data_IF_860450822275
#
_entry.id   IF_860450822275
#
_cell.length_a   1.000
_cell.length_b   1.000
_cell.length_c   1.000
_cell.angle_alpha   90.00
_cell.angle_beta   90.00
_cell.angle_gamma   90.00
#
_symmetry.space_group_name_H-M   'P 1'
#
loop_
_entity.id
_entity.type
_entity.pdbx_description
1 polymer ?
#
# COMPACT_ATOMS: atom_id res chain seq x y z
N UNK A 1 -25.91 -1.88 5.47
CA UNK A 1 -26.49 -1.12 6.01
C UNK A 1 -26.40 0.63 5.89
N UNK A 2 -27.95 1.16 5.08
CA UNK A 2 -27.97 2.43 4.97
C UNK A 2 -27.63 3.37 6.61
N UNK A 3 -27.33 4.25 6.18
CA UNK A 3 -27.09 5.37 7.71
C UNK A 3 -27.11 6.80 6.78
N UNK A 4 -28.03 7.64 7.64
CA UNK A 4 -28.05 8.64 7.66
C UNK A 4 -27.18 9.75 6.46
N UNK A 5 -26.01 9.62 6.88
CA UNK A 5 -24.52 10.57 5.72
C UNK A 5 -24.84 9.39 4.74
N UNK A 6 -24.86 8.60 4.26
CA UNK A 6 -24.75 7.88 3.23
C UNK A 6 -26.52 8.15 2.51
N UNK A 7 -27.56 8.23 2.70
CA UNK A 7 -28.47 8.47 2.45
C UNK A 7 -28.92 9.84 1.81
N UNK A 8 -27.94 10.77 2.50
CA UNK A 8 -28.10 12.39 2.46
C UNK A 8 -26.84 12.68 1.29
N UNK A 9 -25.96 11.58 1.53
CA UNK A 9 -24.41 12.00 0.03
C UNK A 9 -25.44 11.93 -0.77
N UNK A 10 -26.58 10.26 -1.21
CA UNK A 10 -27.01 10.14 -2.26
C UNK A 10 -28.08 11.15 -2.62
N UNK A 11 -28.67 11.51 -1.72
CA UNK A 11 -29.44 12.58 -2.24
C UNK A 11 -29.04 14.07 -2.99
N UNK A 12 -27.88 14.35 -2.61
CA UNK A 12 -26.95 15.23 -3.29
C UNK A 12 -26.34 14.82 -4.49
N UNK A 13 -25.91 14.20 -4.80
CA UNK A 13 -25.04 12.94 -5.88
C UNK A 13 -26.18 12.53 -7.28
N UNK A 14 -27.18 12.47 -6.79
CA UNK A 14 -27.87 11.66 -7.83
C UNK A 14 -29.40 12.33 -7.93
N UNK A 15 -30.18 12.51 -8.98
CA UNK A 15 -31.19 13.30 -9.36
C UNK A 15 -32.21 12.24 -8.50
N UNK A 16 -33.78 12.12 -8.74
CA UNK A 16 -34.72 11.56 -8.19
C UNK A 16 -34.55 10.07 -8.93
N UNK A 17 -34.45 10.04 -9.80
CA UNK A 17 -34.23 8.35 -10.64
C UNK A 17 -33.19 8.06 -10.00
N UNK A 18 -32.23 8.18 -10.38
CA UNK A 18 -30.58 7.56 -10.05
C UNK A 18 -30.36 7.56 -8.59
N UNK A 19 -31.51 8.04 -7.60
CA UNK A 19 -31.23 8.10 -5.94
C UNK A 19 -31.90 6.72 -5.91
N UNK A 20 -32.90 6.62 -6.29
CA UNK A 20 -33.97 5.45 -6.33
C UNK A 20 -33.15 4.09 -6.63
N UNK A 21 -32.46 4.01 -7.90
CA UNK A 21 -31.85 3.57 -8.47
C UNK A 21 -30.69 3.02 -7.54
N UNK A 22 -29.70 3.94 -7.07
CA UNK A 22 -28.41 3.71 -6.11
C UNK A 22 -29.41 3.04 -4.56
N UNK A 23 -30.34 3.45 -4.30
CA UNK A 23 -30.90 3.26 -3.07
C UNK A 23 -31.36 1.83 -2.90
N UNK A 24 -31.11 1.44 -4.13
CA UNK A 24 -31.55 -0.22 -3.88
C UNK A 24 -29.88 -1.08 -4.33
N UNK A 25 -29.18 -1.76 -3.82
CA UNK A 25 -27.73 -2.37 -3.64
C UNK A 25 -28.22 -3.62 -5.29
N UNK A 26 -29.22 -3.70 -5.28
CA UNK A 26 -29.47 -4.77 -6.41
C UNK A 26 -29.34 -4.50 -7.78
N UNK A 27 -30.08 -2.92 -7.82
CA UNK A 27 -29.39 -2.64 -9.16
C UNK A 27 -28.36 -1.77 -9.33
N UNK A 28 -27.31 -1.83 -8.72
CA UNK A 28 -25.95 -1.50 -8.61
C UNK A 28 -25.22 -2.62 -9.40
N UNK A 29 -25.30 -3.62 -8.54
CA UNK A 29 -25.20 -5.15 -8.93
C UNK A 29 -25.45 -6.21 -10.55
N UNK A 30 -25.93 -4.87 -11.09
CA UNK A 30 -26.88 -5.74 -12.34
C UNK A 30 -26.51 -6.75 -12.90
N UNK A 31 -25.04 -6.72 -12.98
CA UNK A 31 -24.35 -7.96 -14.08
C UNK A 31 -23.68 -9.31 -13.61
N UNK A 32 -24.06 -9.23 -12.32
CA UNK A 32 -23.67 -10.03 -11.11
C UNK A 32 -24.44 -11.06 -10.86
N UNK A 33 -25.44 -11.14 -11.17
CA UNK A 33 -26.54 -11.78 -9.94
C UNK A 33 -26.23 -13.47 -10.38
N UNK A 34 -25.77 -13.70 -12.05
CA UNK A 34 -25.40 -15.25 -12.31
C UNK A 34 -24.19 -15.51 -11.62
N UNK A 35 -23.48 -15.11 -10.73
CA UNK A 35 -21.77 -15.22 -10.69
C UNK A 35 -21.91 -14.91 -9.06
N UNK A 36 -22.88 -14.93 -8.24
CA UNK A 36 -23.07 -14.73 -6.92
C UNK A 36 -22.76 -16.24 -6.36
N UNK A 37 -21.59 -15.74 -5.93
CA UNK A 37 -21.17 -17.30 -4.85
C UNK A 37 -21.48 -17.48 -3.13
N UNK A 38 -21.59 -18.10 -2.51
CA UNK A 38 -21.42 -18.52 -1.22
C UNK A 38 -21.16 -17.43 0.01
N UNK A 39 -19.74 -16.67 -0.48
CA UNK A 39 -18.68 -15.87 -0.55
C UNK A 39 -19.44 -14.68 -0.43
N UNK A 40 -20.28 -14.56 -1.16
CA UNK A 40 -21.47 -12.95 -1.21
C UNK A 40 -22.03 -12.76 -0.43
N UNK A 41 -22.46 -13.82 0.46
CA UNK A 41 -23.19 -13.57 1.80
C UNK A 41 -22.67 -13.96 2.71
N UNK A 42 -21.89 -14.74 3.05
CA UNK A 42 -21.02 -15.25 4.32
C UNK A 42 -19.78 -14.31 4.47
N UNK A 43 -19.58 -13.18 3.87
CA UNK A 43 -18.23 -11.99 3.96
C UNK A 43 -18.99 -11.31 4.82
N UNK A 44 -18.95 -11.59 6.18
CA UNK A 44 -18.92 -10.97 6.98
C UNK A 44 -17.64 -10.38 7.29
N UNK A 45 -17.19 -9.14 7.04
CA UNK A 45 -16.03 -8.57 6.82
C UNK A 45 -14.89 -9.07 8.07
N UNK A 46 -14.44 -10.39 8.45
CA UNK A 46 -13.26 -10.35 8.38
C UNK A 46 -11.78 -10.26 7.82
N UNK A 47 -12.57 -9.27 7.18
CA UNK A 47 -11.64 -8.70 6.50
C UNK A 47 -10.60 -7.43 6.90
N UNK A 48 -9.26 -7.67 6.97
CA UNK A 48 -7.82 -7.19 7.52
C UNK A 48 -8.96 -5.41 7.09
N UNK A 49 -8.93 -5.05 8.32
CA UNK A 49 -9.23 -3.42 8.01
C UNK A 49 -8.09 -2.71 7.69
N UNK A 50 -7.82 -2.84 6.11
CA UNK A 50 -7.04 -1.75 5.43
C UNK A 50 -7.46 0.01 5.60
N UNK A 51 -7.48 0.08 6.28
CA UNK A 51 -8.14 1.92 6.65
C UNK A 51 -8.44 2.65 5.38
N UNK A 52 -8.78 1.63 4.15
CA UNK A 52 -9.47 2.21 3.18
C UNK A 52 -8.52 2.11 2.14
N UNK A 53 -7.52 1.29 1.82
CA UNK A 53 -6.54 0.92 1.25
C UNK A 53 -7.18 -0.34 0.48
N UNK A 54 -7.03 -0.63 -0.87
CA UNK A 54 -7.35 -1.71 -1.52
C UNK A 54 -6.24 -2.00 -2.27
N UNK A 55 -5.34 -3.43 -1.25
CA UNK A 55 -4.20 -3.89 -1.76
C UNK A 55 -3.98 -4.22 -2.82
N UNK A 56 -3.23 -3.98 -4.60
CA UNK A 56 -2.88 -4.67 -5.43
C UNK A 56 -1.49 -5.10 -6.18
N UNK A 57 -1.31 -6.44 -5.99
CA UNK A 57 0.05 -7.27 -6.24
C UNK A 57 0.08 -7.26 -7.67
N UNK A 58 -1.27 -7.26 -8.64
CA UNK A 58 -0.65 -6.89 -10.18
C UNK A 58 -0.27 -5.77 -10.41
N UNK A 59 1.22 -6.62 -11.80
CA UNK A 59 2.14 -5.72 -11.76
C UNK A 59 1.19 -5.50 -13.51
N UNK A 60 0.79 -4.31 -14.15
CA UNK A 60 0.27 -3.70 -15.22
C UNK A 60 1.41 -2.74 -16.12
N UNK A 61 2.51 -3.16 -16.90
CA UNK A 61 3.31 -2.66 -17.60
C UNK A 61 2.77 -1.18 -18.31
N UNK A 62 2.84 0.01 -17.92
CA UNK A 62 2.84 1.27 -18.71
C UNK A 62 4.35 2.34 -19.07
N UNK A 63 3.52 2.65 -20.09
CA UNK A 63 4.70 4.28 -20.28
C UNK A 63 4.37 4.94 -19.39
N UNK A 64 5.84 5.66 -18.86
CA UNK A 64 5.39 6.78 -18.47
C UNK A 64 4.66 8.05 -18.84
N UNK A 65 3.48 8.28 -18.45
CA UNK A 65 3.18 9.53 -18.87
C UNK A 65 4.22 11.09 -19.19
N UNK A 66 4.42 11.29 -20.54
CA UNK A 66 5.31 13.00 -20.75
C UNK A 66 3.86 13.82 -20.87
N UNK A 67 4.02 14.86 -19.69
CA UNK A 67 2.90 15.63 -19.42
C UNK A 67 3.96 16.76 -19.33
N UNK A 68 5.07 16.90 -19.00
CA UNK A 68 5.56 17.91 -18.26
C UNK A 68 5.38 19.55 -19.44
N UNK A 69 5.53 19.27 -20.79
CA UNK A 69 4.80 19.99 -21.96
C UNK A 69 3.53 20.49 -21.46
N UNK A 70 2.23 19.77 -21.01
CA UNK A 70 0.89 20.10 -20.40
C UNK A 70 0.79 21.37 -20.08
N UNK A 71 0.92 22.61 -20.73
CA UNK A 71 0.49 23.79 -19.97
C UNK A 71 -1.20 24.40 -20.03
N UNK A 72 -1.97 24.14 -20.75
CA UNK A 72 -3.11 24.14 -20.67
C UNK A 72 -4.24 24.05 -19.57
N UNK A 73 -4.81 24.70 -19.32
CA UNK A 73 -6.10 24.77 -18.74
C UNK A 73 -7.78 24.15 -19.00
N UNK A 74 -8.14 23.41 -18.85
CA UNK A 74 -9.20 22.94 -19.35
C UNK A 74 -10.66 23.22 -17.85
N UNK A 75 -11.56 23.56 -17.53
CA UNK A 75 -11.90 23.61 -17.01
C UNK A 75 -12.86 22.23 -16.27
N UNK A 76 -12.55 21.49 -15.12
CA UNK A 76 -13.68 20.65 -14.61
C UNK A 76 -15.28 21.38 -14.46
N UNK A 77 -16.28 19.81 -14.16
CA UNK A 77 -17.36 20.50 -14.32
C UNK A 77 -18.15 21.62 -13.47
N UNK A 78 -18.93 22.23 -13.72
CA UNK A 78 -19.47 23.15 -12.72
C UNK A 78 -19.82 22.83 -11.22
N UNK A 79 -20.54 21.28 -11.48
CA UNK A 79 -20.30 20.61 -10.36
C UNK A 79 -19.28 20.38 -9.07
N UNK A 80 -17.99 19.92 -9.55
CA UNK A 80 -16.84 19.51 -9.53
C UNK A 80 -16.29 20.85 -8.61
N UNK A 81 -16.04 22.23 -9.75
CA UNK A 81 -15.53 23.16 -9.19
C UNK A 81 -16.40 23.77 -7.85
N UNK A 82 -17.62 23.73 -7.50
CA UNK A 82 -18.64 23.88 -6.69
C UNK A 82 -18.24 23.68 -5.18
N UNK A 83 -17.90 22.16 -5.35
CA UNK A 83 -17.56 21.10 -4.47
C UNK A 83 -16.39 21.57 -3.99
N UNK A 84 -14.93 21.57 -5.03
CA UNK A 84 -13.58 22.02 -4.30
C UNK A 84 -13.64 23.60 -3.69
N UNK A 85 -14.85 24.27 -3.84
CA UNK A 85 -15.07 25.81 -3.07
C UNK A 85 -15.80 25.44 -1.98
N UNK A 86 -16.76 24.65 -2.15
CA UNK A 86 -17.08 24.30 -0.80
C UNK A 86 -16.28 23.58 0.41
N UNK A 87 -15.27 23.12 -0.19
CA UNK A 87 -14.41 22.01 0.33
C UNK A 87 -13.65 22.98 1.39
N UNK A 88 -12.94 23.96 0.67
CA UNK A 88 -12.26 25.19 0.75
C UNK A 88 -13.01 26.29 1.70
N UNK A 89 -14.16 26.28 1.69
CA UNK A 89 -14.63 27.35 2.62
C UNK A 89 -15.39 26.52 3.74
N UNK A 90 -15.71 25.43 3.83
CA UNK A 90 -15.62 24.60 4.77
C UNK A 90 -14.23 24.04 6.07
N UNK A 91 -13.42 24.01 5.20
CA UNK A 91 -11.87 23.69 6.61
C UNK A 91 -11.50 25.34 6.85
N UNK A 92 -12.20 25.89 5.64
CA UNK A 92 -11.10 27.85 6.37
C UNK A 92 -12.29 27.96 7.69
N UNK A 93 -13.19 27.62 7.60
CA UNK A 93 -14.44 28.04 8.66
C UNK A 93 -14.67 27.24 9.85
N UNK A 94 -13.74 26.00 9.85
CA UNK A 94 -13.31 24.83 10.71
C UNK A 94 -11.99 25.30 11.20
N UNK A 95 -11.86 25.92 10.90
CA UNK A 95 -9.46 26.50 11.14
C UNK A 95 -9.00 25.42 10.95
N UNK A 96 -9.18 24.01 9.92
CA UNK A 96 -8.44 23.45 9.65
C UNK A 96 -7.46 23.67 8.43
N UNK A 97 -5.69 23.45 8.43
CA UNK A 97 -5.29 23.70 7.18
C UNK A 97 -5.74 22.38 6.23
N UNK A 98 -6.02 23.16 4.93
CA UNK A 98 -6.24 22.41 3.86
C UNK A 98 -5.23 21.85 3.07
N UNK A 99 -4.73 20.65 2.95
CA UNK A 99 -3.67 20.68 1.53
C UNK A 99 -4.40 19.81 0.25
N UNK A 100 -4.30 19.88 -1.13
CA UNK A 100 -5.05 19.50 -1.92
C UNK A 100 -3.53 18.78 -2.71
N UNK A 101 -4.16 17.28 -3.59
CA UNK A 101 -3.01 16.56 -3.74
C UNK A 101 -3.73 16.23 -5.01
N UNK A 102 -3.29 15.71 -6.29
CA UNK A 102 -3.36 14.64 -7.05
C UNK A 102 -1.94 13.64 -7.04
N UNK A 103 -2.33 12.49 -6.53
CA UNK A 103 -1.70 11.44 -6.67
C UNK A 103 -1.15 10.81 -8.34
N UNK A 104 -0.52 10.44 -7.80
CA UNK A 104 0.49 9.92 -9.32
C UNK A 104 -0.17 8.74 -9.62
N UNK A 105 -0.33 8.62 -11.11
CA UNK A 105 -0.95 7.80 -11.91
C UNK A 105 -0.73 8.00 -13.43
N UNK A 106 -1.47 7.03 -14.05
CA UNK A 106 -1.10 7.42 -15.27
C UNK A 106 -2.13 8.23 -16.43
N UNK A 107 -1.36 10.23 -15.88
CA UNK A 107 -2.25 10.90 -16.58
C UNK A 107 -2.66 11.21 -18.05
N UNK A 108 -3.38 11.13 -18.58
CA UNK A 108 -4.01 11.86 -19.63
C UNK A 108 -3.79 13.42 -19.97
N UNK A 109 -3.49 13.74 -21.18
CA UNK A 109 -3.24 15.19 -21.42
C UNK A 109 -3.97 16.37 -20.74
N UNK A 110 -5.59 15.53 -21.37
CA UNK A 110 -6.81 16.13 -20.71
C UNK A 110 -6.90 16.08 -19.33
N UNK A 111 -6.88 14.99 -18.76
CA UNK A 111 -6.52 15.42 -16.87
C UNK A 111 -5.66 15.63 -16.82
N UNK A 112 -4.57 16.00 -17.09
CA UNK A 112 -3.21 17.20 -16.58
C UNK A 112 -3.84 18.66 -16.77
N UNK A 113 -5.08 18.76 -18.16
CA UNK A 113 -5.40 20.50 -17.93
C UNK A 113 -6.26 20.59 -17.35
N UNK A 114 -6.85 19.34 -16.71
CA UNK A 114 -7.90 19.79 -15.44
C UNK A 114 -7.40 19.94 -13.93
N UNK A 115 -5.86 19.38 -13.89
CA UNK A 115 -5.33 19.34 -12.90
C UNK A 115 -5.02 20.18 -12.32
N UNK A 116 -4.06 21.30 -13.99
CA UNK A 116 -3.69 22.64 -14.03
C UNK A 116 -4.95 23.42 -13.44
N UNK A 117 -6.24 23.13 -13.71
CA UNK A 117 -6.91 24.36 -13.63
C UNK A 117 -7.45 24.14 -12.32
N UNK A 118 -7.68 23.22 -11.53
CA UNK A 118 -7.69 23.07 -10.04
C UNK A 118 -6.55 23.48 -9.48
N UNK A 119 -5.25 23.72 -9.93
CA UNK A 119 -4.01 24.48 -9.22
C UNK A 119 -4.18 25.60 -9.10
N UNK A 120 -4.86 26.38 -10.26
CA UNK A 120 -5.02 27.79 -9.95
C UNK A 120 -6.51 28.27 -9.28
N UNK A 121 -7.35 27.25 -8.88
CA UNK A 121 -8.77 27.63 -8.12
C UNK A 121 -7.72 27.38 -6.54
N UNK A 122 -6.90 26.18 -6.47
CA UNK A 122 -6.47 26.29 -5.11
C UNK A 122 -4.86 27.35 -5.21
N UNK A 123 -4.61 28.08 -6.18
CA UNK A 123 -3.62 29.65 -6.07
C UNK A 123 -4.77 30.42 -5.76
N UNK A 124 -5.38 30.67 -6.25
CA UNK A 124 -6.54 31.82 -5.88
C UNK A 124 -6.95 31.63 -4.38
N UNK A 125 -7.50 30.73 -3.97
CA UNK A 125 -8.17 30.50 -2.87
C UNK A 125 -6.92 30.33 -1.97
N UNK A 126 -5.42 30.36 -2.19
CA UNK A 126 -4.13 30.51 -1.23
C UNK A 126 -4.07 29.25 -0.05
N UNK A 127 -4.77 27.88 -1.31
CA UNK A 127 -4.65 26.64 -0.75
C UNK A 127 -3.71 25.73 -1.20
N UNK A 128 -2.55 24.99 -0.65
CA UNK A 128 -1.66 24.22 -1.29
C UNK A 128 -2.42 22.98 -2.09
N UNK A 129 -1.77 23.36 -3.33
CA UNK A 129 -1.97 22.07 -4.35
C UNK A 129 -0.75 21.37 -4.67
N UNK A 130 -0.67 20.10 -4.40
CA UNK A 130 0.25 18.96 -4.82
C UNK A 130 0.48 18.22 -5.75
N UNK A 131 0.81 18.72 -7.15
CA UNK A 131 0.71 17.69 -8.52
C UNK A 131 1.20 16.73 -8.25
N UNK A 132 1.27 15.51 -7.57
CA UNK A 132 2.61 14.36 -8.11
C UNK A 132 2.47 14.10 -9.66
N UNK A 133 1.72 13.93 -10.37
CA UNK A 133 1.74 14.24 -11.71
C UNK A 133 2.86 14.51 -12.73
N UNK A 134 3.67 15.65 -11.66
CA UNK A 134 4.47 16.73 -12.18
C UNK A 134 5.71 16.10 -11.47
N UNK A 135 6.34 14.92 -10.67
CA UNK A 135 6.65 14.57 -9.34
C UNK A 135 7.52 13.01 -9.92
N UNK A 136 7.13 12.54 -11.14
CA UNK A 136 7.45 11.03 -11.35
C UNK A 136 8.89 10.76 -10.73
N UNK A 137 10.15 11.91 -11.47
CA UNK A 137 11.05 11.29 -11.02
C UNK A 137 11.54 11.76 -9.87
N UNK A 138 11.15 12.42 -8.56
CA UNK A 138 11.68 12.72 -7.55
C UNK A 138 10.97 11.81 -6.58
N UNK A 139 9.86 11.09 -6.90
CA UNK A 139 9.20 10.07 -6.23
C UNK A 139 9.87 8.47 -7.07
N UNK A 140 10.90 8.62 -7.92
CA UNK A 140 11.17 7.15 -8.44
C UNK A 140 10.12 6.37 -8.77
N UNK A 141 9.12 6.75 -9.78
CA UNK A 141 8.06 6.15 -10.08
C UNK A 141 8.71 5.40 -11.62
N UNK A 142 8.19 4.09 -11.40
CA UNK A 142 8.64 3.37 -12.63
C UNK A 142 7.09 2.49 -12.98
N UNK A 143 6.72 3.28 -14.32
CA UNK A 143 5.29 3.16 -14.53
C UNK A 143 5.63 1.62 -15.06
N UNK A 144 6.42 0.78 -15.55
CA UNK A 144 6.09 -0.90 -16.15
C UNK A 144 6.29 -1.55 -14.90
N UNK A 145 6.39 -1.36 -13.80
CA UNK A 145 6.52 -2.17 -11.99
C UNK A 145 5.24 -1.69 -10.98
N UNK A 146 5.22 -0.04 -11.26
CA UNK A 146 4.53 0.56 -9.91
C UNK A 146 3.06 0.19 -10.03
N UNK A 147 2.47 0.19 -11.45
CA UNK A 147 1.40 0.50 -11.53
C UNK A 147 0.39 -1.07 -11.44
N UNK A 148 -0.98 -0.82 -11.27
CA UNK A 148 -2.03 -2.29 -10.86
C UNK A 148 -2.82 -2.32 -12.08
N UNK A 149 -3.08 -0.63 -12.46
CA UNK A 149 -3.87 -0.93 -14.14
C UNK A 149 -3.50 0.99 -13.93
N UNK A 150 -3.70 1.66 -15.18
CA UNK A 150 -3.46 3.06 -15.29
C UNK A 150 -4.14 3.67 -14.74
N UNK A 151 -4.67 3.76 -13.71
CA UNK A 151 -5.39 4.55 -12.87
C UNK A 151 -4.96 4.54 -11.10
N UNK A 152 -4.61 2.80 -10.84
CA UNK A 152 -4.00 2.64 -9.44
C UNK A 152 -2.76 1.84 -9.46
N UNK A 153 -1.72 2.96 -8.48
CA UNK A 153 -0.36 2.51 -8.20
C UNK A 153 -0.57 0.57 -7.51
N UNK A 154 0.04 -0.07 -7.85
CA UNK A 154 0.27 -1.29 -6.80
C UNK A 154 1.22 -0.92 -5.64
N UNK A 155 1.56 -2.15 -4.71
CA UNK A 155 2.06 -2.35 -3.81
C UNK A 155 3.44 -1.17 -3.63
N UNK A 156 3.98 -1.54 -4.76
CA UNK A 156 5.00 -0.90 -4.78
C UNK A 156 5.17 0.64 -5.22
N UNK A 157 4.45 1.19 -6.09
CA UNK A 157 3.89 2.29 -6.68
C UNK A 157 3.37 3.31 -5.38
N UNK A 158 2.63 2.46 -4.35
CA UNK A 158 1.93 3.20 -3.18
C UNK A 158 3.14 3.19 -2.17
N UNK A 159 4.28 1.89 -2.15
CA UNK A 159 5.40 2.33 -1.16
C UNK A 159 5.81 3.84 -1.29
N UNK A 160 6.79 3.92 -2.71
CA UNK A 160 7.32 4.92 -2.94
C UNK A 160 6.37 6.26 -3.07
N UNK A 161 5.43 6.35 -3.32
CA UNK A 161 4.31 7.40 -2.84
C UNK A 161 4.06 8.30 -1.64
N UNK A 162 3.89 7.12 -0.60
CA UNK A 162 3.39 7.12 0.66
C UNK A 162 4.91 7.82 1.64
N UNK A 163 5.74 7.12 1.37
CA UNK A 163 6.74 6.89 1.83
C UNK A 163 7.33 8.69 1.77
N UNK A 164 7.56 8.77 0.44
CA UNK A 164 7.73 10.64 0.01
C UNK A 164 6.77 11.51 0.31
N UNK A 165 5.44 11.55 0.16
CA UNK A 165 4.21 12.53 0.51
C UNK A 165 4.47 11.99 2.53
N UNK A 166 4.42 11.02 3.04
CA UNK A 166 4.45 11.12 5.11
C UNK A 166 6.11 12.07 4.69
N UNK A 167 6.93 12.13 4.35
CA UNK A 167 7.72 12.36 4.69
C UNK A 167 7.98 14.39 4.60
N UNK A 168 6.96 14.60 2.89
CA UNK A 168 7.03 15.86 2.83
C UNK A 168 6.10 16.60 3.97
N UNK A 169 4.68 15.27 3.88
CA UNK A 169 4.22 15.86 5.24
C UNK A 169 4.56 16.53 6.92
N UNK A 170 5.22 15.63 7.16
CA UNK A 170 5.93 15.68 8.27
C UNK A 170 6.90 16.86 7.94
N UNK A 171 7.38 17.23 6.80
CA UNK A 171 8.60 18.36 7.04
C UNK A 171 8.33 19.89 6.90
N UNK A 172 6.67 19.98 6.32
CA UNK A 172 5.96 21.12 6.12
C UNK A 172 5.26 21.17 7.41
N UNK A 173 4.45 20.40 7.82
CA UNK A 173 3.24 20.52 9.13
C UNK A 173 3.95 20.14 10.16
N UNK A 174 3.19 20.40 11.44
CA UNK A 174 3.46 19.56 12.85
C UNK A 174 2.31 18.56 13.14
N UNK A 175 3.12 18.13 12.01
CA UNK A 175 2.27 16.56 12.55
C UNK A 175 2.56 16.06 13.64
N UNK A 176 1.84 15.35 14.57
CA UNK A 176 2.48 14.74 15.83
C UNK A 176 2.42 13.03 15.48
N UNK A 177 4.11 12.45 16.03
CA UNK A 177 3.81 10.97 15.87
C UNK A 177 3.33 10.30 16.88
N UNK A 178 2.24 9.78 16.27
CA UNK A 178 1.11 8.54 17.26
C UNK A 178 1.53 7.00 17.23
N UNK A 179 2.80 6.72 16.72
CA UNK A 179 3.22 5.41 17.21
C UNK A 179 3.32 5.10 18.62
N UNK A 180 2.79 3.57 19.19
CA UNK A 180 3.35 3.48 20.27
C UNK A 180 2.28 3.94 21.16
N UNK A 181 1.18 4.93 20.86
CA UNK A 181 0.24 5.54 21.44
C UNK A 181 -1.00 4.66 21.25
N UNK A 182 -1.45 4.24 22.67
CA UNK A 182 -2.63 2.75 22.88
C UNK A 182 -4.16 3.44 22.18
N UNK A 183 -3.88 4.58 21.91
CA UNK A 183 -5.08 5.33 21.08
C UNK A 183 -5.16 4.98 19.89
N UNK A 184 -3.91 4.71 18.94
CA UNK A 184 -3.84 4.32 17.70
C UNK A 184 -3.41 3.36 17.38
N UNK A 185 -3.29 2.32 18.40
CA UNK A 185 -2.72 1.11 18.12
C UNK A 185 -3.46 0.30 16.72
N UNK A 186 -4.45 -0.08 16.70
CA UNK A 186 -5.42 -0.33 15.47
C UNK A 186 -4.59 0.22 14.03
N UNK A 187 -3.70 1.41 13.86
CA UNK A 187 -3.14 1.62 12.89
C UNK A 187 -1.80 0.75 12.87
N UNK A 188 -0.98 0.96 14.45
CA UNK A 188 0.31 0.47 14.41
C UNK A 188 0.08 -1.19 13.60
N UNK A 189 -0.86 -1.71 13.81
CA UNK A 189 -1.26 -2.86 13.27
C UNK A 189 -1.31 -3.23 12.13
N UNK A 190 -2.24 -2.33 11.65
CA UNK A 190 -2.55 -1.78 10.26
C UNK A 190 -1.15 -2.09 9.40
N UNK A 191 0.03 -0.76 9.66
CA UNK A 191 1.03 -0.93 9.04
C UNK A 191 1.95 -2.03 8.86
N UNK A 192 1.74 -2.78 10.17
CA UNK A 192 2.63 -4.37 10.29
C UNK A 192 2.06 -5.26 9.32
N UNK A 193 0.50 -5.15 9.31
CA UNK A 193 -0.25 -6.16 7.81
C UNK A 193 0.33 -5.50 6.50
N UNK A 194 0.57 -4.44 6.18
CA UNK A 194 0.49 -3.88 5.43
C UNK A 194 2.19 -3.87 4.55
N UNK A 195 3.10 -4.00 5.45
CA UNK A 195 4.66 -4.47 5.47
C UNK A 195 4.80 -5.73 5.20
N UNK A 196 4.30 -6.40 5.76
CA UNK A 196 3.97 -8.10 5.49
C UNK A 196 3.28 -8.72 4.32
N UNK A 197 2.70 -7.91 3.96
CA UNK A 197 1.68 -8.41 2.85
C UNK A 197 2.59 -7.81 1.06
N UNK A 198 3.17 -6.60 1.65
CA UNK A 198 4.10 -6.19 0.73
C UNK A 198 5.10 -7.07 0.48
N UNK A 199 6.02 -6.84 1.51
CA UNK A 199 6.88 -7.79 1.37
C UNK A 199 6.56 -9.15 0.39
N UNK A 200 5.71 -10.00 0.90
CA UNK A 200 5.40 -11.33 0.22
C UNK A 200 4.97 -11.23 -0.86
N UNK A 201 4.17 -10.01 -1.52
CA UNK A 201 3.94 -9.91 -2.75
C UNK A 201 5.55 -9.63 -3.29
N UNK A 202 6.39 -9.07 -3.19
CA UNK A 202 7.74 -8.90 -3.70
C UNK A 202 8.29 -9.86 -3.46
N UNK A 203 8.44 -10.70 -2.16
CA UNK A 203 9.22 -11.94 -2.72
C UNK A 203 8.41 -12.97 -3.85
N UNK A 204 7.16 -12.96 -3.88
CA UNK A 204 7.30 -13.99 -4.81
C UNK A 204 6.77 -13.43 -6.22
N UNK A 205 7.10 -11.73 -6.32
CA UNK A 205 6.79 -11.55 -8.00
C UNK A 205 8.43 -11.02 -8.27
N UNK A 206 9.38 -11.16 -7.70
CA UNK A 206 10.53 -11.00 -7.75
C UNK A 206 11.44 -11.48 -8.45
N UNK A 207 12.07 -12.50 -9.42
CA UNK A 207 13.13 -12.98 -9.69
C UNK A 207 14.42 -12.37 -9.32
N UNK A 208 14.28 -11.46 -8.99
CA UNK A 208 15.66 -10.33 -8.35
C UNK A 208 16.31 -10.68 -7.12
N UNK A 209 17.73 -11.18 -6.93
CA UNK A 209 18.01 -11.75 -5.54
C UNK A 209 18.79 -10.34 -5.19
N UNK A 210 18.51 -9.08 -5.93
CA UNK A 210 19.26 -8.04 -5.55
C UNK A 210 17.79 -7.21 -4.53
N UNK A 211 16.51 -7.27 -5.63
CA UNK A 211 15.62 -6.60 -4.60
C UNK A 211 14.99 -7.24 -3.71
N UNK A 212 15.37 -8.76 -4.05
CA UNK A 212 15.18 -9.73 -2.70
C UNK A 212 16.45 -8.84 -0.77
N UNK A 213 17.41 -8.50 -1.65
CA UNK A 213 18.28 -7.86 -0.41
C UNK A 213 18.12 -6.19 -0.19
N UNK A 214 17.51 -5.80 -1.05
CA UNK A 214 17.57 -4.27 -0.65
C UNK A 214 16.50 -4.16 0.70
N UNK A 215 15.37 -5.67 0.61
CA UNK A 215 14.03 -5.53 1.44
C UNK A 215 14.76 -5.41 3.11
N UNK A 216 15.75 -6.20 3.01
CA UNK A 216 16.95 -6.74 4.60
C UNK A 216 17.88 -5.25 5.01
N UNK A 217 17.41 -4.24 3.73
CA UNK A 217 18.26 -3.17 4.81
C UNK A 217 17.70 -2.03 5.42
N UNK A 218 15.74 -2.29 5.41
CA UNK A 218 14.55 -1.92 5.92
C UNK A 218 14.43 -2.84 7.58
N UNK A 219 15.33 -2.91 8.16
CA UNK A 219 15.67 -4.10 9.55
C UNK A 219 14.85 -5.15 9.15
N UNK A 220 15.07 -5.83 8.19
CA UNK A 220 14.78 -7.39 7.66
C UNK A 220 16.06 -8.19 7.73
N UNK A 221 15.99 -9.60 7.97
CA UNK A 221 16.91 -10.86 8.13
C UNK A 221 16.26 -12.00 7.27
N UNK A 222 17.24 -11.93 5.88
CA UNK A 222 16.58 -12.82 4.96
C UNK A 222 17.74 -14.03 5.66
N UNK A 223 16.66 -15.11 5.74
CA UNK A 223 17.33 -16.40 5.56
C UNK A 223 17.19 -17.24 4.28
N UNK A 224 18.41 -17.29 3.82
CA UNK A 224 18.31 -18.07 2.16
C UNK A 224 18.60 -19.26 2.17
N UNK A 225 17.71 -20.77 1.74
CA UNK A 225 18.79 -22.06 1.18
C UNK A 225 18.39 -21.67 -0.31
N UNK A 226 19.69 -22.16 -0.91
CA UNK A 226 19.71 -22.77 -2.41
C UNK A 226 20.84 -23.56 -2.30
N UNK A 227 20.57 -24.77 -2.93
CA UNK A 227 21.35 -25.76 -2.99
C UNK A 227 22.30 -26.51 -2.13
N UNK A 228 21.73 -26.75 -1.00
CA UNK A 228 22.24 -27.04 0.47
C UNK A 228 23.57 -25.98 1.34
N UNK A 229 22.81 -24.74 0.65
CA UNK A 229 23.89 -23.67 1.25
C UNK A 229 22.85 -22.43 2.08
N UNK A 230 23.01 -22.10 3.36
CA UNK A 230 21.89 -21.61 4.13
C UNK A 230 23.14 -20.34 4.12
N UNK A 231 22.21 -18.85 3.84
CA UNK A 231 23.21 -17.62 4.73
C UNK A 231 21.88 -16.94 5.27
N UNK A 232 22.49 -16.13 5.77
CA UNK A 232 22.04 -15.10 6.67
C UNK A 232 22.23 -13.63 5.93
N UNK A 233 21.11 -13.20 5.58
CA UNK A 233 21.66 -11.87 5.15
C UNK A 233 21.02 -10.68 5.98
N UNK A 234 21.29 -9.52 6.13
CA UNK A 234 20.92 -8.12 7.24
C UNK A 234 21.85 -7.41 6.70
N UNK A 235 20.88 -6.46 6.31
CA UNK A 235 20.94 -4.51 5.87
C UNK A 235 22.04 -4.65 4.39
N UNK A 236 21.32 -5.94 3.63
CA UNK A 236 21.97 -6.04 2.38
C UNK A 236 23.41 -7.45 2.32
N UNK A 237 23.70 -7.27 3.02
CA UNK A 237 25.45 -8.12 3.16
C UNK A 237 24.88 -9.55 3.97
N UNK A 238 25.68 -10.42 3.22
CA UNK A 238 25.50 -11.76 4.10
C UNK A 238 26.78 -12.39 5.15
N UNK A 239 25.79 -12.12 6.66
CA UNK A 239 26.35 -12.15 8.04
C UNK A 239 26.71 -13.07 8.47
N UNK A 240 26.17 -14.30 7.53
CA UNK A 240 26.92 -15.35 7.95
C UNK A 240 26.01 -16.99 6.91
N UNK A 241 27.48 -17.66 6.64
CA UNK A 241 26.88 -19.02 5.78
C UNK A 241 27.55 -20.06 6.49
N UNK A 242 26.04 -20.99 5.68
CA UNK A 242 26.67 -22.40 6.39
C UNK A 242 26.06 -23.63 5.39
N UNK A 243 26.13 -24.86 5.50
CA UNK A 243 26.02 -25.94 4.71
C UNK A 243 25.48 -27.36 5.44
N UNK A 244 24.42 -28.14 5.22
CA UNK A 244 24.10 -29.50 6.06
C UNK A 244 23.70 -29.17 7.52
N UNK A 245 22.31 -29.24 7.97
CA UNK A 245 22.03 -29.12 9.08
C UNK A 245 22.09 -27.77 9.99
N UNK A 246 21.83 -26.43 9.49
CA UNK A 246 22.15 -25.54 9.68
C UNK A 246 20.75 -25.30 10.89
N UNK A 247 21.31 -25.18 12.12
CA UNK A 247 20.14 -24.90 13.32
C UNK A 247 19.94 -23.00 13.35
N UNK A 248 18.57 -22.62 12.97
CA UNK A 248 18.61 -21.80 12.96
C UNK A 248 17.78 -21.01 14.79
N UNK A 249 19.05 -20.14 15.26
CA UNK A 249 18.84 -20.20 16.15
C UNK A 249 17.17 -19.06 16.31
N UNK A 250 16.27 -19.34 17.13
CA UNK A 250 15.31 -18.14 17.33
C UNK A 250 14.99 -17.61 19.00
N UNK A 251 14.21 -16.68 19.11
CA UNK A 251 14.05 -16.22 20.55
C UNK A 251 12.84 -16.42 20.58
N UNK A 252 12.68 -17.45 21.53
CA UNK A 252 11.07 -17.86 22.18
C UNK A 252 11.03 -17.14 23.42
N UNK A 253 10.48 -16.04 23.81
CA UNK A 253 10.53 -15.11 24.72
C UNK A 253 11.57 -15.29 26.23
N UNK A 254 12.00 -14.10 26.48
CA UNK A 254 13.03 -13.65 27.51
C UNK A 254 14.47 -14.24 27.29
N UNK A 255 15.24 -15.04 27.99
CA UNK A 255 16.82 -15.40 27.14
C UNK A 255 17.02 -16.56 26.80
N UNK A 256 15.79 -17.48 26.57
CA UNK A 256 16.31 -18.78 26.10
C UNK A 256 16.22 -18.46 24.42
N UNK A 257 16.91 -19.40 23.88
CA UNK A 257 16.71 -19.60 22.37
C UNK A 257 16.56 -21.03 22.43
N UNK A 258 15.54 -21.34 20.92
CA UNK A 258 15.47 -22.79 20.17
C UNK A 258 15.89 -22.82 19.22
N UNK A 259 16.59 -24.08 18.74
CA UNK A 259 17.04 -24.19 17.70
C UNK A 259 16.16 -25.25 16.85
N UNK A 260 15.75 -24.15 15.82
CA UNK A 260 14.93 -25.49 14.46
C UNK A 260 16.39 -26.41 13.63
N UNK A 261 16.63 -27.77 13.56
CA UNK A 261 17.33 -28.23 12.91
C UNK A 261 16.34 -28.99 11.60
N UNK A 262 16.72 -28.57 10.57
CA UNK A 262 16.26 -29.29 9.50
C UNK A 262 16.86 -30.66 8.51
N UNK A 263 16.27 -30.94 8.32
CA UNK A 263 16.62 -32.23 7.51
C UNK A 263 17.33 -32.45 5.87
N UNK A 264 17.58 -33.07 5.97
CA UNK A 264 18.51 -33.46 4.29
C UNK A 264 17.26 -33.54 3.27
N UNK A 265 17.07 -32.75 2.25
CA UNK A 265 16.15 -32.94 1.37
C UNK A 265 14.79 -32.36 1.78
N UNK A 266 14.06 -31.86 2.97
CA UNK A 266 13.32 -31.08 3.42
C UNK A 266 13.21 -29.76 2.67
N UNK A 267 14.13 -28.92 2.23
CA UNK A 267 14.14 -28.09 1.86
C UNK A 267 15.17 -27.60 0.46
N UNK A 268 15.18 -27.52 -0.77
CA UNK A 268 16.41 -27.64 -1.75
C UNK A 268 16.54 -26.03 -2.09
N UNK A 269 15.50 -25.00 -2.13
CA UNK A 269 15.08 -24.02 -2.78
C UNK A 269 14.15 -23.22 -2.17
N UNK A 270 14.45 -22.25 -0.93
CA UNK A 270 13.48 -21.57 -0.01
C UNK A 270 14.41 -20.42 0.55
N UNK A 271 13.94 -19.08 0.30
CA UNK A 271 13.53 -17.84 1.00
C UNK A 271 13.08 -17.86 2.19
N UNK A 272 13.34 -17.72 3.40
CA UNK A 272 12.67 -17.32 4.24
C UNK A 272 13.19 -16.02 5.09
N UNK A 273 11.92 -15.31 5.20
CA UNK A 273 12.60 -13.70 5.23
C UNK A 273 11.84 -13.78 7.14
N UNK A 274 12.93 -13.44 8.00
CA UNK A 274 12.47 -13.18 9.38
C UNK A 274 12.41 -11.55 9.07
N UNK A 275 11.44 -11.21 10.13
CA UNK A 275 11.02 -9.87 10.33
C UNK A 275 12.09 -9.55 11.59
N UNK A 276 13.22 -8.51 11.70
CA UNK A 276 14.13 -8.01 12.61
C UNK A 276 13.47 -6.62 13.04
N UNK A 277 12.20 -6.66 12.82
CA UNK A 277 11.82 -5.22 13.57
C UNK A 277 11.30 -5.04 14.42
N UNK A 278 11.88 -4.37 15.78
CA UNK A 278 11.96 -4.12 16.95
C UNK A 278 10.33 -4.04 17.54
N UNK A 279 9.78 -3.30 16.51
CA UNK A 279 8.12 -2.59 16.74
C UNK A 279 7.17 -3.85 16.42
N UNK A 280 7.49 -4.56 15.23
CA UNK A 280 6.83 -5.68 14.96
C UNK A 280 7.02 -6.97 15.91
N UNK A 281 8.03 -6.99 16.73
CA UNK A 281 8.61 -7.98 17.69
C UNK A 281 7.71 -8.34 19.00
N UNK A 282 7.35 -6.47 19.30
CA UNK A 282 7.06 -6.18 20.82
C UNK A 282 5.34 -6.52 20.91
N UNK A 283 5.03 -6.28 19.67
CA UNK A 283 3.59 -6.45 19.34
C UNK A 283 2.83 -7.86 18.95
N UNK A 284 3.97 -8.64 18.31
CA UNK A 284 3.39 -9.85 17.83
C UNK A 284 4.56 -11.28 18.05
N UNK A 285 5.65 -10.88 18.23
CA UNK A 285 6.55 -11.82 18.24
C UNK A 285 7.05 -12.27 17.50
N UNK A 286 8.14 -13.02 17.32
CA UNK A 286 9.09 -13.20 16.10
C UNK A 286 8.18 -14.04 15.13
N UNK A 287 8.59 -13.18 13.32
CA UNK A 287 7.31 -14.01 12.73
C UNK A 287 8.46 -14.08 12.15
N UNK A 288 8.25 -15.52 10.64
CA UNK A 288 9.21 -15.82 9.70
C UNK A 288 8.05 -16.83 8.66
N UNK A 289 8.74 -16.49 7.54
CA UNK A 289 8.18 -16.38 6.34
C UNK A 289 8.84 -17.87 5.40
N UNK A 290 8.21 -18.54 4.79
CA UNK A 290 8.73 -19.18 4.01
C UNK A 290 8.18 -19.60 2.62
N UNK A 291 9.10 -18.98 1.81
CA UNK A 291 8.59 -19.01 0.17
C UNK A 291 9.60 -20.24 -0.58
N UNK A 292 8.94 -20.70 -1.27
CA UNK A 292 9.34 -21.68 -2.22
C UNK A 292 9.75 -20.55 -3.41
N UNK A 293 11.15 -20.59 -3.28
CA UNK A 293 12.02 -19.87 -4.73
C UNK A 293 11.77 -20.40 -6.46
N UNK A 294 11.51 -22.16 -6.43
CA UNK A 294 11.67 -22.28 -7.63
C UNK A 294 9.60 -22.63 -7.59
N UNK A 295 9.33 -22.82 -7.10
CA UNK A 295 7.49 -23.05 -7.46
C UNK A 295 7.12 -21.87 -7.25
N UNK A 296 7.56 -20.74 -7.27
CA UNK A 296 7.23 -19.77 -6.65
C UNK A 296 5.93 -19.48 -5.87
N UNK A 297 5.69 -20.32 -4.90
CA UNK A 297 5.05 -20.34 -4.24
C UNK A 297 5.26 -20.26 -2.43
N UNK A 298 3.92 -19.42 -1.70
CA UNK A 298 4.26 -19.25 -0.39
C UNK A 298 4.00 -20.25 0.27
N UNK A 299 4.40 -20.61 1.22
CA UNK A 299 3.84 -22.21 2.12
C UNK A 299 3.38 -21.83 3.62
N UNK A 300 4.14 -21.42 4.20
CA UNK A 300 3.71 -20.95 5.29
C UNK A 300 4.33 -19.76 6.37
N UNK A 301 3.70 -19.25 7.34
CA UNK A 301 4.10 -18.71 8.63
C UNK A 301 4.48 -19.57 10.08
N UNK A 302 5.14 -19.03 10.51
CA UNK A 302 5.78 -19.49 11.34
C UNK A 302 5.61 -18.72 12.59
N UNK A 303 4.93 -18.28 13.72
CA UNK A 303 5.24 -17.86 14.63
C UNK A 303 5.90 -18.14 16.15
N UNK A 304 6.75 -17.29 16.56
CA UNK A 304 7.73 -18.06 17.99
C UNK A 304 8.04 -16.49 18.58
#
# INVERSE_FOLDING_TARGET
KWNRNRIDLLRVDSDEEQFIERLNPYNIMHGRYKDLEENDFTNVRDSVNYKGFDPRDRVNERETPDNAGITDCTPCTEKEEEYIRKLIELTRSEGIDLVMFASPYCVTDREQEILNYVGNIAEEEGVEFIDFNRRYDELGMDFSSDMADSGHLNYSGNYKFTDYFGSLLKEKYDIPDRRGDSRYVSWDWDAAIQNYERNASYITNSDSAADIMNMTKNGYILFAVYDGKASIIKDGEVVAEGYDGFRIPYRYGGDSFLFKEFNEGEFEHYAILYINDDEIKQNYGNMMYVYDTVRHEYIRHIYF
#
